data_IF_850156487855
#
_entry.id   IF_850156487855
#
_cell.length_a   1.000
_cell.length_b   1.000
_cell.length_c   1.000
_cell.angle_alpha   90.00
_cell.angle_beta   90.00
_cell.angle_gamma   90.00
#
_symmetry.space_group_name_H-M   'P 1'
#
loop_
_entity.id
_entity.type
_entity.pdbx_description
1 polymer ?
#
# COMPACT_ATOMS: atom_id res chain seq x y z
N UNK A 1 -8.88 -5.63 -98.49
CA UNK A 1 -9.43 -4.24 -98.01
C UNK A 1 -10.67 -4.80 -96.99
N UNK A 2 -10.22 -4.20 -95.99
CA UNK A 2 -9.76 -3.80 -94.53
C UNK A 2 -10.09 -3.98 -93.24
N UNK A 3 -9.33 -4.03 -92.44
CA UNK A 3 -9.67 -4.31 -90.51
C UNK A 3 -10.51 -3.62 -90.23
N UNK A 4 -11.64 -3.45 -89.35
CA UNK A 4 -11.65 -2.46 -88.35
C UNK A 4 -12.27 -2.99 -86.73
N UNK A 5 -10.83 -3.44 -86.16
CA UNK A 5 -11.33 -3.78 -85.01
C UNK A 5 -11.29 -2.40 -83.90
N UNK A 6 -12.55 -2.15 -83.33
CA UNK A 6 -12.22 -1.18 -82.42
C UNK A 6 -12.53 -1.70 -81.03
N UNK A 7 -11.08 -1.30 -80.73
CA UNK A 7 -10.78 -1.78 -79.41
C UNK A 7 -11.01 -1.55 -78.59
N UNK A 8 -12.13 -0.98 -78.28
CA UNK A 8 -12.76 -0.15 -77.22
C UNK A 8 -12.23 -0.82 -75.47
N UNK A 9 -11.30 -0.11 -75.08
CA UNK A 9 -10.65 -0.61 -73.82
C UNK A 9 -11.64 -0.22 -72.32
N UNK A 10 -12.60 -1.42 -72.05
CA UNK A 10 -12.97 -1.41 -70.95
C UNK A 10 -12.33 -1.17 -70.07
N UNK A 11 -11.90 -0.23 -69.48
CA UNK A 11 -11.19 -0.03 -68.02
C UNK A 11 -12.55 -0.50 -67.41
N UNK A 12 -12.26 -1.90 -66.67
CA UNK A 12 -13.06 -2.10 -65.60
C UNK A 12 -12.74 -1.80 -64.03
N UNK A 13 -14.06 -0.61 -63.45
CA UNK A 13 -14.04 -0.38 -62.27
C UNK A 13 -13.83 -1.17 -61.18
N UNK A 14 -12.71 -1.92 -60.37
CA UNK A 14 -13.10 -2.96 -59.70
C UNK A 14 -14.28 -2.40 -58.55
N UNK A 15 -15.85 -3.08 -58.94
CA UNK A 15 -16.40 -2.98 -57.87
C UNK A 15 -16.11 -4.02 -56.92
N UNK A 16 -15.56 -3.23 -55.63
CA UNK A 16 -15.27 -3.82 -54.06
C UNK A 16 -16.90 -4.63 -53.37
N UNK A 17 -17.07 -5.74 -53.96
CA UNK A 17 -17.95 -6.77 -53.49
C UNK A 17 -18.33 -6.70 -51.96
N UNK A 18 -19.19 -7.03 -51.38
CA UNK A 18 -19.39 -7.03 -50.03
C UNK A 18 -18.75 -8.22 -49.41
N UNK A 19 -18.81 -9.53 -50.23
CA UNK A 19 -18.37 -10.87 -50.06
C UNK A 19 -16.42 -10.59 -50.21
N UNK A 20 -16.19 -9.19 -50.85
CA UNK A 20 -15.01 -9.49 -50.52
C UNK A 20 -14.16 -8.63 -49.20
N UNK A 21 -14.79 -7.67 -48.97
CA UNK A 21 -15.02 -6.97 -47.54
C UNK A 21 -15.14 -7.75 -46.65
N UNK A 22 -15.42 -8.78 -46.71
CA UNK A 22 -16.40 -9.68 -45.12
C UNK A 22 -14.86 -10.83 -45.48
N UNK A 23 -14.40 -10.69 -46.16
CA UNK A 23 -13.13 -12.15 -46.60
C UNK A 23 -12.10 -11.04 -45.74
N UNK A 24 -11.69 -9.79 -46.09
CA UNK A 24 -10.48 -9.23 -45.22
C UNK A 24 -11.01 -8.87 -44.08
N UNK A 25 -12.17 -8.19 -43.60
CA UNK A 25 -12.94 -8.51 -42.23
C UNK A 25 -12.19 -9.51 -41.04
N UNK A 26 -12.59 -10.56 -41.83
CA UNK A 26 -12.02 -11.85 -41.20
C UNK A 26 -10.23 -11.86 -41.05
N UNK A 27 -9.35 -12.25 -41.96
CA UNK A 27 -8.15 -12.09 -42.14
C UNK A 27 -7.55 -10.88 -41.07
N UNK A 28 -8.17 -9.85 -40.90
CA UNK A 28 -7.97 -8.37 -40.57
C UNK A 28 -8.35 -9.44 -38.73
N UNK A 29 -9.00 -9.20 -38.11
CA UNK A 29 -9.87 -9.90 -37.06
C UNK A 29 -8.63 -10.78 -36.39
N UNK A 30 -8.39 -11.88 -37.16
CA UNK A 30 -7.12 -12.75 -36.70
C UNK A 30 -5.78 -12.10 -36.35
N UNK A 31 -5.67 -11.20 -37.15
CA UNK A 31 -4.45 -10.90 -36.98
C UNK A 31 -4.41 -9.63 -35.73
N UNK A 32 -5.55 -9.03 -35.65
CA UNK A 32 -5.43 -8.42 -34.31
C UNK A 32 -5.77 -8.96 -33.15
N UNK A 33 -6.26 -9.98 -32.80
CA UNK A 33 -6.19 -11.07 -32.36
C UNK A 33 -5.06 -11.75 -31.83
N UNK A 34 -4.27 -11.89 -32.32
CA UNK A 34 -2.51 -12.46 -32.47
C UNK A 34 -1.87 -11.34 -31.67
N UNK A 35 -2.05 -10.29 -32.53
CA UNK A 35 -1.50 -8.69 -32.26
C UNK A 35 -1.82 -8.73 -30.26
N UNK A 36 -3.12 -8.61 -29.99
CA UNK A 36 -3.94 -8.22 -28.87
C UNK A 36 -3.07 -9.77 -27.71
N UNK A 37 -2.84 -10.92 -28.46
CA UNK A 37 -2.00 -11.78 -27.39
C UNK A 37 -0.95 -11.69 -27.24
N UNK A 38 -0.28 -11.37 -28.22
CA UNK A 38 1.66 -10.89 -27.88
C UNK A 38 1.87 -9.52 -27.07
N UNK A 39 0.75 -8.75 -27.87
CA UNK A 39 0.86 -6.99 -26.57
C UNK A 39 0.30 -7.71 -25.35
N UNK A 40 -0.60 -8.19 -24.90
CA UNK A 40 -0.42 -8.64 -23.48
C UNK A 40 0.47 -9.61 -22.84
N UNK A 41 1.37 -10.79 -23.41
CA UNK A 41 2.13 -11.51 -23.40
C UNK A 41 3.32 -10.27 -23.13
N UNK A 42 3.92 -9.82 -23.80
CA UNK A 42 4.60 -8.49 -23.41
C UNK A 42 4.43 -7.44 -22.66
N UNK A 43 2.87 -6.97 -22.55
CA UNK A 43 2.24 -6.18 -21.07
C UNK A 43 2.89 -7.11 -19.69
N UNK A 44 2.63 -8.65 -19.63
CA UNK A 44 2.77 -9.39 -18.61
C UNK A 44 4.39 -9.13 -17.86
N UNK A 45 5.54 -9.51 -19.25
CA UNK A 45 6.45 -8.86 -18.76
C UNK A 45 6.99 -7.95 -18.58
N UNK A 46 7.04 -6.92 -19.37
CA UNK A 46 6.84 -5.44 -18.48
C UNK A 46 6.76 -5.00 -17.04
N UNK A 47 5.79 -6.06 -16.69
CA UNK A 47 4.84 -5.67 -15.07
C UNK A 47 5.76 -7.28 -14.43
N UNK A 48 6.14 -8.13 -14.48
CA UNK A 48 7.21 -9.05 -14.25
C UNK A 48 8.51 -8.19 -14.01
N UNK A 49 9.12 -7.35 -14.69
CA UNK A 49 10.45 -6.84 -14.70
C UNK A 49 9.90 -5.56 -13.69
N UNK A 50 8.82 -4.56 -13.63
CA UNK A 50 9.01 -3.66 -13.04
C UNK A 50 8.84 -4.29 -11.34
N UNK A 51 8.80 -6.02 -11.16
CA UNK A 51 8.87 -6.69 -9.92
C UNK A 51 6.89 -6.35 -9.27
N UNK A 52 6.42 -6.20 -9.88
CA UNK A 52 4.34 -5.85 -9.54
C UNK A 52 3.82 -7.14 -8.92
N UNK A 53 5.08 -8.42 -9.44
CA UNK A 53 4.45 -9.53 -9.21
C UNK A 53 4.84 -9.91 -7.62
N UNK A 54 5.94 -9.35 -7.19
CA UNK A 54 6.68 -10.13 -5.92
C UNK A 54 5.65 -9.71 -4.89
N UNK A 55 4.93 -10.78 -4.92
CA UNK A 55 4.44 -10.32 -3.49
C UNK A 55 4.93 -11.43 -2.77
N UNK A 56 5.52 -9.90 -1.25
CA UNK A 56 6.34 -10.09 -0.32
C UNK A 56 4.98 -10.97 0.31
N UNK A 57 5.96 -12.21 0.62
CA UNK A 57 5.51 -13.38 1.65
C UNK A 57 5.52 -13.08 2.82
N UNK A 58 3.99 -12.01 3.41
CA UNK A 58 3.64 -11.84 4.56
C UNK A 58 3.58 -13.23 5.39
N UNK A 59 4.72 -13.88 6.25
CA UNK A 59 4.27 -14.33 6.92
C UNK A 59 4.24 -13.89 8.39
N UNK A 60 3.29 -14.15 9.10
CA UNK A 60 2.75 -14.02 10.67
C UNK A 60 4.16 -13.98 11.30
N UNK A 61 4.76 -13.15 11.81
CA UNK A 61 5.81 -13.17 12.83
C UNK A 61 5.33 -14.29 14.04
N UNK A 62 6.25 -15.10 14.40
CA UNK A 62 6.12 -15.77 15.36
C UNK A 62 6.29 -15.01 16.68
N UNK A 63 5.64 -15.13 17.62
CA UNK A 63 5.18 -13.82 18.90
C UNK A 63 6.65 -14.09 19.94
N UNK A 64 7.26 -14.97 19.47
CA UNK A 64 8.54 -15.03 20.30
C UNK A 64 9.72 -13.95 19.73
N UNK A 65 9.52 -13.43 18.65
CA UNK A 65 9.96 -12.26 18.07
C UNK A 65 10.02 -11.05 18.45
N UNK A 66 8.87 -10.74 18.96
CA UNK A 66 8.14 -9.39 19.09
C UNK A 66 9.35 -8.99 20.02
N UNK A 67 10.04 -8.27 20.22
CA UNK A 67 11.08 -7.44 21.62
C UNK A 67 10.13 -6.01 22.06
N UNK A 68 10.02 -5.55 23.13
CA UNK A 68 9.93 -4.22 23.62
C UNK A 68 10.68 -3.48 23.27
N UNK A 69 10.32 -2.18 22.86
CA UNK A 69 11.79 -0.93 22.53
C UNK A 69 10.99 -0.04 23.59
N UNK A 70 10.21 0.31 23.48
CA UNK A 70 9.95 1.55 24.22
C UNK A 70 8.33 1.03 25.20
N UNK A 71 7.79 2.17 26.69
CA UNK A 71 6.49 1.58 26.78
C UNK A 71 6.60 2.69 27.65
N UNK A 72 6.53 4.10 27.12
CA UNK A 72 6.46 5.24 27.51
C UNK A 72 5.13 6.30 26.77
N UNK A 73 5.16 6.50 25.38
CA UNK A 73 4.01 7.31 24.74
C UNK A 73 2.88 7.06 25.03
N UNK A 74 2.15 8.31 25.69
CA UNK A 74 0.91 8.39 25.99
C UNK A 74 0.02 8.59 24.76
N UNK A 75 -0.98 8.50 23.80
CA UNK A 75 -1.95 9.35 22.94
C UNK A 75 -3.41 9.77 23.34
N UNK A 76 -3.78 10.94 23.08
CA UNK A 76 -5.12 11.57 23.26
C UNK A 76 -5.73 11.60 21.82
N UNK A 77 -6.45 12.45 21.19
CA UNK A 77 -7.04 12.92 20.33
C UNK A 77 -5.84 13.55 19.24
N UNK A 78 -5.23 14.25 19.71
CA UNK A 78 -4.36 15.61 19.18
C UNK A 78 -2.93 14.46 18.62
N UNK A 79 -2.80 12.92 19.24
CA UNK A 79 -1.51 12.26 18.97
C UNK A 79 -0.90 12.03 20.24
N UNK A 80 0.68 11.58 19.98
CA UNK A 80 1.31 11.49 21.20
C UNK A 80 1.53 13.22 22.41
N UNK A 81 1.15 12.83 23.73
CA UNK A 81 1.42 13.53 24.58
C UNK A 81 2.60 14.03 24.90
N UNK A 82 2.92 15.56 25.05
CA UNK A 82 4.31 15.98 25.05
C UNK A 82 5.30 15.42 26.17
N UNK A 83 6.36 14.87 26.35
CA UNK A 83 6.96 14.83 27.53
C UNK A 83 6.98 13.29 28.06
N UNK A 84 6.06 12.50 27.42
CA UNK A 84 4.93 10.70 27.81
C UNK A 84 5.96 10.60 27.24
N UNK A 85 6.69 10.20 25.85
CA UNK A 85 7.13 9.57 25.38
C UNK A 85 8.85 9.59 25.76
N UNK A 86 10.04 8.07 25.01
CA UNK A 86 10.92 8.52 25.52
C UNK A 86 11.71 9.36 24.96
N UNK A 87 12.70 9.90 25.10
CA UNK A 87 13.54 11.19 23.58
C UNK A 87 14.24 10.20 22.87
N UNK A 88 14.72 8.59 23.25
CA UNK A 88 15.18 7.61 22.31
C UNK A 88 14.22 7.08 21.19
N UNK A 89 13.27 7.34 21.87
CA UNK A 89 11.96 6.94 21.02
C UNK A 89 11.38 7.93 20.10
N UNK A 90 11.54 9.15 20.39
CA UNK A 90 11.38 10.08 19.55
C UNK A 90 12.34 10.70 18.13
N UNK A 91 13.50 10.33 18.77
CA UNK A 91 14.84 10.84 17.74
C UNK A 91 15.06 9.42 16.72
N UNK A 92 14.63 8.32 16.85
CA UNK A 92 14.67 7.56 15.91
C UNK A 92 13.90 7.73 14.56
N UNK A 93 12.97 8.55 14.77
CA UNK A 93 12.15 8.95 13.14
C UNK A 93 12.85 10.83 13.16
N UNK A 94 12.77 11.47 14.34
CA UNK A 94 12.69 12.49 14.59
C UNK A 94 11.48 13.14 15.06
N UNK A 95 11.81 14.49 15.62
CA UNK A 95 10.53 15.17 16.21
C UNK A 95 8.98 15.30 15.56
N UNK A 96 9.18 15.44 13.91
CA UNK A 96 8.11 16.42 12.92
C UNK A 96 7.43 15.02 12.75
N UNK A 97 8.51 14.16 12.49
CA UNK A 97 8.05 12.61 12.05
C UNK A 97 6.79 11.81 12.62
N UNK A 98 7.83 11.64 14.06
CA UNK A 98 6.88 11.67 15.27
C UNK A 98 5.90 11.98 15.91
N UNK A 99 5.45 13.12 15.79
CA UNK A 99 4.89 14.12 16.11
C UNK A 99 3.46 13.43 15.14
N UNK A 100 3.85 13.67 13.93
CA UNK A 100 2.92 13.14 12.36
C UNK A 100 2.40 11.79 12.86
N UNK A 101 3.62 10.68 13.42
CA UNK A 101 3.00 9.74 13.50
C UNK A 101 1.72 9.25 14.32
N UNK A 102 2.27 10.45 15.47
CA UNK A 102 0.89 10.02 17.09
C UNK A 102 -0.52 10.61 16.00
N UNK A 103 -0.21 11.86 15.77
CA UNK A 103 -1.92 12.26 14.71
C UNK A 103 -2.27 11.61 14.24
N UNK A 104 -1.72 10.79 13.63
CA UNK A 104 -2.39 9.47 12.05
C UNK A 104 -2.87 8.43 13.17
N UNK A 105 -2.11 8.05 14.20
CA UNK A 105 -2.13 7.53 14.75
C UNK A 105 -3.57 7.43 15.41
N UNK A 106 -3.93 8.66 16.25
CA UNK A 106 -4.78 8.92 16.91
C UNK A 106 -6.09 9.08 16.06
N UNK A 107 -6.21 9.55 14.82
CA UNK A 107 -7.55 9.46 14.02
C UNK A 107 -7.43 8.57 13.91
N UNK A 108 -6.77 7.43 13.29
CA UNK A 108 -6.93 6.13 12.90
C UNK A 108 -7.36 5.58 13.98
N UNK A 109 -7.55 5.52 15.17
CA UNK A 109 -8.16 5.21 16.22
C UNK A 109 -9.02 5.68 16.59
N UNK A 110 -9.60 6.76 15.85
CA UNK A 110 -10.81 7.70 16.35
C UNK A 110 -11.19 8.19 17.49
N UNK A 111 -9.61 8.69 18.06
CA UNK A 111 -9.92 9.40 19.22
C UNK A 111 -10.20 10.67 19.73
N UNK A 112 -11.54 10.52 20.51
CA UNK A 112 -12.53 12.35 20.98
C UNK A 112 -11.42 13.02 21.75
N UNK A 113 -11.63 14.22 21.72
CA UNK A 113 -11.12 14.99 22.82
C UNK A 113 -11.85 14.30 24.41
N UNK A 114 -13.09 13.92 24.61
CA UNK A 114 -13.83 13.35 25.46
C UNK A 114 -13.01 12.28 26.20
N UNK A 115 -12.62 11.14 25.42
CA UNK A 115 -11.94 10.22 25.74
C UNK A 115 -10.45 10.26 26.48
N UNK A 116 -10.16 9.36 27.43
CA UNK A 116 -8.95 9.80 28.11
C UNK A 116 -8.04 8.94 27.54
N UNK A 117 -6.50 9.70 28.06
CA UNK A 117 -5.39 8.92 27.36
C UNK A 117 -5.21 7.92 27.22
N UNK A 118 -4.48 7.19 26.33
CA UNK A 118 -4.38 5.68 26.33
C UNK A 118 -3.19 5.35 26.07
N UNK A 119 -2.48 4.13 26.60
CA UNK A 119 -1.38 3.65 26.28
C UNK A 119 -0.78 3.16 24.88
N UNK A 120 0.66 3.44 24.93
CA UNK A 120 1.50 3.27 23.16
C UNK A 120 2.55 2.54 23.93
N UNK A 121 2.60 1.14 23.37
CA UNK A 121 4.07 0.38 23.56
C UNK A 121 4.83 0.43 21.94
N UNK A 122 5.67 0.57 21.92
CA UNK A 122 6.29 0.24 20.90
C UNK A 122 7.43 -1.00 20.86
N UNK A 123 6.98 -1.96 19.96
CA UNK A 123 8.05 -3.24 19.80
C UNK A 123 8.56 -3.47 18.51
N UNK A 124 9.43 -4.31 18.45
CA UNK A 124 10.38 -4.31 17.75
C UNK A 124 10.60 -5.31 16.97
N UNK A 125 10.14 -5.51 15.68
CA UNK A 125 10.33 -7.26 14.89
C UNK A 125 11.37 -7.32 13.75
N UNK A 126 12.23 -8.41 13.62
CA UNK A 126 13.35 -8.20 12.90
C UNK A 126 14.31 -7.65 13.38
N UNK A 127 15.61 -6.86 12.72
CA UNK A 127 16.84 -6.45 13.61
C UNK A 127 17.45 -7.23 14.26
N UNK A 128 17.17 -9.16 14.22
CA UNK A 128 18.36 -9.64 15.12
C UNK A 128 18.97 -10.87 13.90
N UNK A 129 20.02 -11.50 14.14
CA UNK A 129 20.19 -12.36 13.38
C UNK A 129 21.27 -12.04 12.01
N UNK A 130 21.52 -10.77 11.78
CA UNK A 130 21.56 -10.27 10.17
C UNK A 130 20.65 -9.83 9.27
N UNK A 131 19.26 -9.89 10.14
CA UNK A 131 18.41 -9.17 9.76
C UNK A 131 18.41 -8.27 8.62
N UNK A 132 18.32 -7.85 7.46
CA UNK A 132 18.46 -6.64 6.61
C UNK A 132 17.56 -5.67 7.36
N UNK A 133 15.96 -6.18 7.80
CA UNK A 133 14.37 -5.29 8.13
C UNK A 133 14.66 -5.31 9.48
N UNK A 134 14.06 -4.21 9.74
CA UNK A 134 13.31 -4.45 11.18
C UNK A 134 12.02 -3.51 10.87
N UNK A 135 10.90 -3.77 11.64
CA UNK A 135 9.56 -3.44 11.52
C UNK A 135 9.10 -2.86 13.23
N UNK A 136 8.77 -1.84 13.27
CA UNK A 136 8.24 -0.70 14.38
C UNK A 136 6.63 -1.07 14.41
N UNK A 137 5.87 -1.34 15.43
CA UNK A 137 4.71 -1.82 15.69
C UNK A 137 4.54 -0.67 16.83
N UNK A 138 3.45 -0.33 16.93
CA UNK A 138 2.47 0.22 17.75
C UNK A 138 1.59 -0.47 18.39
N UNK A 139 1.59 -0.65 19.73
CA UNK A 139 0.41 -1.47 20.58
C UNK A 139 0.31 -0.42 21.72
N UNK A 140 -1.75 -0.50 21.34
CA UNK A 140 -2.46 0.25 21.94
C UNK A 140 -3.10 -0.02 23.12
N UNK A 141 -2.94 0.17 24.66
CA UNK A 141 -3.74 -0.19 25.68
C UNK A 141 -4.62 0.98 25.92
N UNK A 142 -5.99 0.25 26.64
CA UNK A 142 -6.76 1.80 27.11
C UNK A 142 -5.94 1.71 28.32
N UNK A 143 -5.68 1.28 29.50
CA UNK A 143 -5.59 1.34 31.07
C UNK A 143 -3.88 1.71 31.13
N UNK A 144 -3.48 0.65 30.46
CA UNK A 144 -2.21 0.07 30.76
C UNK A 144 -1.24 -0.39 29.59
N UNK A 145 0.09 -0.13 29.53
CA UNK A 145 1.28 -0.43 28.70
C UNK A 145 1.05 -1.63 27.80
N UNK A 146 0.20 -1.86 27.04
CA UNK A 146 0.71 -3.69 26.37
C UNK A 146 1.95 -4.16 26.42
N UNK A 147 2.25 -5.51 26.64
CA UNK A 147 2.92 -6.18 26.34
C UNK A 147 3.23 -6.55 24.60
N UNK A 148 4.12 -6.44 24.14
CA UNK A 148 5.00 -6.72 22.76
C UNK A 148 4.39 -8.56 22.78
N UNK A 149 4.48 -8.59 24.02
CA UNK A 149 4.84 -10.35 23.70
C UNK A 149 4.24 -11.16 24.90
N UNK A 150 2.77 -11.15 24.94
CA UNK A 150 1.48 -11.05 26.55
C UNK A 150 1.79 -12.79 26.74
N UNK A 151 2.05 -12.72 27.99
CA UNK A 151 1.58 -14.36 28.37
C UNK A 151 0.32 -14.35 28.42
N UNK A 152 -0.56 -14.92 27.90
CA UNK A 152 -2.12 -14.93 27.83
C UNK A 152 -2.58 -14.20 27.02
N UNK A 153 -4.49 -13.83 27.05
CA UNK A 153 -4.47 -12.83 26.81
C UNK A 153 -4.91 -11.25 27.33
N UNK A 154 -4.79 -10.42 26.27
CA UNK A 154 -4.42 -8.89 26.76
C UNK A 154 -5.39 -8.28 25.22
N UNK A 155 -6.28 -7.42 26.27
CA UNK A 155 -6.53 -6.23 25.41
C UNK A 155 -5.89 -5.44 24.78
N UNK A 156 -6.32 -4.94 23.07
CA UNK A 156 -5.78 -3.83 23.20
C UNK A 156 -7.19 -2.72 22.40
N UNK A 157 -6.67 -1.93 22.13
CA UNK A 157 -7.33 -0.69 21.42
C UNK A 157 -7.32 -0.79 19.39
N UNK A 158 -5.86 -1.23 19.88
CA UNK A 158 -5.45 -1.17 18.16
C UNK A 158 -3.71 -1.70 18.25
N UNK A 159 -3.65 -1.91 17.16
CA UNK A 159 -2.22 -1.82 16.49
C UNK A 159 -1.71 -0.81 14.99
N UNK A 160 -0.66 -1.04 15.15
CA UNK A 160 -0.01 0.00 13.71
C UNK A 160 1.17 -0.69 13.92
N UNK A 161 1.63 -0.98 12.10
CA UNK A 161 2.59 -1.22 11.88
C UNK A 161 2.79 0.11 10.86
N UNK A 162 4.98 0.52 11.06
CA UNK A 162 5.14 1.48 10.83
C UNK A 162 6.52 1.10 10.25
N UNK A 163 6.03 1.08 8.55
CA UNK A 163 7.29 1.06 7.63
C UNK A 163 7.73 2.31 7.19
N UNK A 164 9.29 2.35 6.42
CA UNK A 164 9.60 3.70 5.99
C UNK A 164 10.36 2.83 4.80
N UNK A 165 10.57 4.48 4.00
CA UNK A 165 11.61 4.05 2.72
C UNK A 165 12.31 5.63 2.48
N UNK A 166 13.96 4.90 2.56
CA UNK A 166 14.76 6.20 1.95
C UNK A 166 14.79 6.13 0.52
N UNK A 167 14.66 7.22 0.06
CA UNK A 167 15.22 7.44 -1.35
C UNK A 167 15.81 8.77 -1.53
N UNK A 168 16.26 8.99 -2.70
CA UNK A 168 16.92 10.61 -3.19
C UNK A 168 15.98 11.40 -3.10
N UNK A 169 14.16 11.22 -3.44
CA UNK A 169 13.45 11.97 -3.13
C UNK A 169 12.60 12.58 -1.53
N UNK A 170 12.97 11.45 -0.95
CA UNK A 170 12.53 11.27 1.09
C UNK A 170 13.77 11.15 1.31
N UNK A 171 14.74 11.92 1.97
CA UNK A 171 16.58 11.97 2.00
C UNK A 171 16.49 11.69 3.83
N UNK A 172 15.20 11.96 4.30
CA UNK A 172 14.76 11.73 5.66
C UNK A 172 13.52 10.58 6.19
N UNK A 173 13.62 9.94 5.16
CA UNK A 173 12.41 9.12 5.02
C UNK A 173 11.27 8.82 4.74
N UNK A 174 10.31 8.42 3.94
CA UNK A 174 8.77 8.49 4.40
C UNK A 174 8.57 7.51 4.88
N UNK A 175 7.27 7.51 5.49
CA UNK A 175 6.78 6.83 6.60
C UNK A 175 5.45 6.05 6.18
N UNK A 176 4.71 5.38 6.42
CA UNK A 176 3.71 4.56 6.06
C UNK A 176 3.35 3.78 7.45
N UNK A 177 2.27 4.55 7.88
CA UNK A 177 1.75 3.71 8.96
C UNK A 177 0.00 2.66 8.63
N UNK A 178 0.56 1.49 8.93
CA UNK A 178 -0.95 0.71 8.81
C UNK A 178 -1.61 0.53 9.92
N UNK A 179 -2.93 0.65 10.11
CA UNK A 179 -3.27 0.72 11.25
C UNK A 179 -4.50 -0.26 11.13
N UNK A 180 -4.66 -1.63 12.48
CA UNK A 180 -5.61 -2.37 12.86
C UNK A 180 -6.35 -1.85 14.10
N UNK A 181 -7.47 -1.31 14.20
CA UNK A 181 -8.35 -0.71 15.10
C UNK A 181 -9.79 -1.47 15.35
N UNK A 182 -9.72 -1.56 16.57
CA UNK A 182 -10.88 -2.01 17.17
C UNK A 182 -12.40 -1.22 17.27
N UNK A 183 -11.82 0.41 16.99
CA UNK A 183 -13.01 1.38 16.91
C UNK A 183 -14.18 0.73 16.18
N UNK A 184 -15.03 0.63 17.17
CA UNK A 184 -16.39 0.57 16.61
C UNK A 184 -16.93 1.58 16.30
N UNK A 185 -16.42 1.32 14.26
CA UNK A 185 -17.83 2.18 13.57
C UNK A 185 -19.35 1.45 13.63
N UNK A 186 -19.86 2.19 13.92
CA UNK A 186 -21.14 2.58 13.87
C UNK A 186 -22.08 1.21 13.75
N UNK A 187 -22.74 0.31 14.04
CA UNK A 187 -23.10 -1.06 14.07
C UNK A 187 -23.93 -1.05 12.76
N UNK A 188 -23.29 -1.35 11.71
CA UNK A 188 -24.03 -2.27 10.58
C UNK A 188 -23.60 -3.02 9.59
N UNK A 189 -22.24 -3.27 9.75
CA UNK A 189 -21.41 -4.05 8.64
C UNK A 189 -20.48 -4.89 9.45
N UNK A 190 -21.06 -5.76 10.09
CA UNK A 190 -20.46 -7.32 10.86
C UNK A 190 -20.75 -8.38 9.66
N UNK A 191 -20.40 -8.04 8.71
CA UNK A 191 -20.36 -9.02 7.24
C UNK A 191 -18.45 -9.06 7.27
N UNK A 192 -17.64 -9.47 8.10
CA UNK A 192 -16.22 -10.43 7.85
C UNK A 192 -15.33 -8.95 7.41
N UNK A 193 -14.92 -8.10 7.46
CA UNK A 193 -13.42 -7.89 7.37
C UNK A 193 -12.86 -6.67 8.22
N UNK A 194 -11.53 -7.14 8.96
CA UNK A 194 -10.50 -5.81 9.57
C UNK A 194 -10.26 -4.74 8.28
N UNK A 195 -10.62 -3.60 8.66
CA UNK A 195 -10.44 -2.40 7.86
C UNK A 195 -8.92 -1.58 8.11
N UNK A 196 -8.33 -2.31 7.15
CA UNK A 196 -6.80 -2.03 6.97
C UNK A 196 -6.61 -0.19 6.54
N UNK A 197 -6.62 0.78 6.96
CA UNK A 197 -5.86 2.05 6.87
C UNK A 197 -4.74 2.67 6.19
N UNK A 198 -4.14 2.48 5.49
CA UNK A 198 -3.02 2.74 4.86
C UNK A 198 -3.24 4.14 4.90
N UNK A 199 -2.03 4.86 5.46
CA UNK A 199 -2.07 6.70 5.10
C UNK A 199 -0.35 6.97 4.75
N UNK A 200 0.06 7.15 3.33
CA UNK A 200 1.08 7.80 3.05
C UNK A 200 1.66 9.18 3.88
N UNK A 201 2.46 9.20 4.78
CA UNK A 201 2.95 10.88 5.11
C UNK A 201 4.18 11.37 4.36
N UNK A 202 3.76 12.51 3.26
CA UNK A 202 4.79 12.81 2.68
C UNK A 202 4.61 14.35 2.30
N UNK A 203 5.65 15.19 3.11
CA UNK A 203 5.37 16.43 3.60
C UNK A 203 5.98 16.87 2.24
N UNK A 204 5.12 18.17 1.37
CA UNK A 204 5.73 18.57 0.38
C UNK A 204 6.50 19.89 0.49
N UNK A 205 6.46 20.26 2.26
CA UNK A 205 7.12 21.83 2.09
C UNK A 205 8.65 21.68 2.84
N UNK A 206 9.68 20.86 2.03
CA UNK A 206 11.05 21.62 2.67
C UNK A 206 11.91 21.75 0.90
N UNK A 207 11.83 22.54 0.44
CA UNK A 207 12.60 22.50 -0.75
C UNK A 207 13.14 23.51 -0.38
N UNK A 208 14.34 23.48 -0.29
CA UNK A 208 15.35 24.08 -0.55
C UNK A 208 16.96 24.11 -1.23
#
# INVERSE_FOLDING_TARGET
>A
MAGQHNGGRRRARPKLSATYISKWLRVLSNIFAGVLILGTGVLVLLLLYQGMFYSQWIRPMALDKWNPMFKSCRLDALGFVPGTCDDEEVQSTGDVAWASIGAQLAMDLLRNESDGQVFVTTCLIGGYENAAWATVMFVVGGDIFPDCHPVGEQAILGMAALETIGNDDFPFGAYLLSTFSDALHDQDDCDHGWLETQHAMGHPQLRR
#
